data_IF_954453729776
#
_entry.id   IF_954453729776
#
_cell.length_a   1.000
_cell.length_b   1.000
_cell.length_c   1.000
_cell.angle_alpha   90.00
_cell.angle_beta   90.00
_cell.angle_gamma   90.00
#
_symmetry.space_group_name_H-M   'P 1'
#
loop_
_entity.id
_entity.type
_entity.pdbx_description
1 polymer ?
#
# COMPACT_ATOMS: atom_id res chain seq x y z
N UNK A 1 -30.54 -44.97 -1.67
CA UNK A 1 -30.80 -44.15 -0.52
C UNK A 1 -29.19 -42.71 -0.78
N UNK A 2 -29.47 -41.95 -1.02
CA UNK A 2 -27.85 -41.41 -2.23
C UNK A 2 -28.41 -39.85 -0.73
N UNK A 3 -27.24 -39.55 0.49
CA UNK A 3 -27.13 -38.78 1.12
C UNK A 3 -27.01 -37.43 1.02
N UNK A 4 -27.71 -36.58 0.46
CA UNK A 4 -26.95 -35.19 -0.20
C UNK A 4 -26.52 -34.57 0.90
N UNK A 5 -25.10 -34.38 1.07
CA UNK A 5 -24.09 -33.51 2.45
C UNK A 5 -24.44 -32.21 1.53
N UNK A 6 -25.54 -31.39 2.56
CA UNK A 6 -25.57 -30.02 2.29
C UNK A 6 -24.25 -29.28 3.30
N UNK A 7 -23.45 -28.79 2.27
CA UNK A 7 -21.98 -28.18 2.71
C UNK A 7 -22.91 -26.83 2.70
N UNK A 8 -23.09 -26.72 3.86
CA UNK A 8 -22.84 -25.47 4.26
C UNK A 8 -22.06 -24.37 4.34
N UNK A 9 -21.72 -24.00 3.24
CA UNK A 9 -20.71 -23.00 3.07
C UNK A 9 -21.22 -21.21 3.95
N UNK A 10 -20.20 -21.48 5.33
CA UNK A 10 -20.78 -20.54 5.85
C UNK A 10 -19.64 -19.66 5.17
N UNK A 11 -19.73 -18.58 4.44
CA UNK A 11 -19.02 -17.18 3.82
C UNK A 11 -18.46 -16.78 5.31
N UNK A 12 -17.36 -17.13 5.80
CA UNK A 12 -16.67 -16.19 6.86
C UNK A 12 -16.73 -15.01 6.29
N UNK A 13 -17.58 -14.48 6.92
CA UNK A 13 -17.38 -12.79 7.02
C UNK A 13 -16.15 -12.23 7.59
N UNK A 14 -15.63 -12.23 6.60
CA UNK A 14 -14.25 -11.36 7.03
C UNK A 14 -14.43 -10.03 7.43
N UNK A 15 -14.24 -10.00 8.88
CA UNK A 15 -14.49 -8.79 9.83
C UNK A 15 -13.78 -8.01 9.17
N UNK A 16 -14.28 -7.09 8.95
CA UNK A 16 -13.93 -5.05 8.56
C UNK A 16 -12.41 -4.78 9.05
N UNK A 17 -11.65 -5.56 8.52
CA UNK A 17 -10.49 -4.71 8.12
C UNK A 17 -10.66 -3.48 7.60
N UNK A 18 -11.16 -2.63 8.60
CA UNK A 18 -11.24 -1.22 8.22
C UNK A 18 -10.19 -0.75 6.70
N UNK A 19 -11.05 -1.11 5.78
CA UNK A 19 -9.73 -0.90 4.54
C UNK A 19 -9.09 0.13 4.12
N UNK A 20 -7.92 -0.01 4.74
CA UNK A 20 -6.92 1.11 4.59
C UNK A 20 -7.04 1.86 3.44
N UNK A 21 -7.07 2.92 3.78
CA UNK A 21 -7.43 4.19 2.29
C UNK A 21 -5.70 3.97 1.84
N UNK A 22 -6.08 3.53 -0.13
CA UNK A 22 -4.86 3.56 -0.51
C UNK A 22 -4.86 4.87 -1.48
N UNK A 23 -2.96 4.78 -1.54
CA UNK A 23 -2.94 6.44 -2.04
C UNK A 23 -2.35 5.99 -3.68
N UNK A 24 -2.40 6.91 -4.58
CA UNK A 24 -1.85 6.28 -5.89
C UNK A 24 -0.98 7.56 -6.07
N UNK A 25 0.28 7.24 -6.42
CA UNK A 25 1.44 8.52 -6.67
C UNK A 25 1.61 8.81 -7.91
N UNK A 26 1.46 10.00 -8.42
CA UNK A 26 1.68 9.92 -10.33
C UNK A 26 2.65 11.56 -9.69
N UNK A 27 3.32 11.19 -9.69
CA UNK A 27 4.75 12.18 -9.50
C UNK A 27 5.98 12.08 -10.44
N UNK A 28 7.25 12.86 -10.57
CA UNK A 28 8.26 12.40 -10.82
C UNK A 28 9.26 11.96 -10.41
N UNK A 29 10.10 11.92 -9.98
CA UNK A 29 11.05 10.56 -9.60
C UNK A 29 11.50 10.98 -8.05
N UNK A 30 11.78 12.67 -8.58
CA UNK A 30 12.74 13.47 -7.53
C UNK A 30 11.25 13.35 -6.34
N UNK A 31 10.12 13.03 -5.80
CA UNK A 31 9.59 13.41 -5.09
C UNK A 31 8.75 12.04 -4.83
N UNK A 32 8.47 10.97 -5.52
CA UNK A 32 8.09 9.72 -5.31
C UNK A 32 8.76 8.58 -5.02
N UNK A 33 9.69 8.70 -4.57
CA UNK A 33 10.74 7.58 -3.74
C UNK A 33 10.26 8.26 -2.56
N UNK A 34 10.73 9.50 -1.75
CA UNK A 34 10.55 10.04 -0.72
C UNK A 34 8.72 9.50 -0.45
N UNK A 35 8.04 9.93 -1.23
CA UNK A 35 6.73 9.84 -0.52
C UNK A 35 6.35 8.42 -0.36
N UNK A 36 6.47 7.27 -1.33
CA UNK A 36 6.59 5.93 -1.13
C UNK A 36 6.83 5.82 -0.24
N UNK A 37 8.20 5.53 0.47
CA UNK A 37 9.35 5.23 1.64
C UNK A 37 8.49 5.98 2.55
N UNK A 38 8.06 7.10 2.59
CA UNK A 38 7.22 7.66 4.22
C UNK A 38 6.04 7.27 4.34
N UNK A 39 4.97 7.19 3.33
CA UNK A 39 4.06 6.62 3.01
C UNK A 39 3.75 5.38 3.81
N UNK A 40 4.45 4.65 3.18
CA UNK A 40 4.25 2.94 3.47
C UNK A 40 4.98 2.55 4.73
N UNK A 41 6.00 3.32 5.29
CA UNK A 41 6.62 3.07 6.77
C UNK A 41 5.64 3.72 7.99
N UNK A 42 3.96 4.48 7.57
CA UNK A 42 2.98 5.12 8.01
C UNK A 42 1.56 4.23 8.05
N UNK A 43 2.15 3.25 7.26
CA UNK A 43 1.11 1.91 6.66
C UNK A 43 0.48 2.18 5.77
N UNK A 44 0.49 3.13 5.01
CA UNK A 44 -0.89 3.23 3.99
C UNK A 44 0.04 2.25 2.69
N UNK A 45 -1.59 2.02 2.04
CA UNK A 45 -1.29 0.97 0.94
C UNK A 45 -1.03 2.16 -0.01
N UNK A 46 -0.16 2.10 -0.94
CA UNK A 46 0.58 2.78 -1.96
C UNK A 46 0.83 2.22 -3.34
N UNK A 47 -0.21 3.04 -4.14
CA UNK A 47 0.18 2.34 -5.61
C UNK A 47 1.21 3.81 -6.66
N UNK A 48 1.63 2.81 -7.31
CA UNK A 48 2.92 4.19 -7.83
C UNK A 48 2.53 4.04 -9.63
N UNK A 49 2.30 4.90 -10.12
CA UNK A 49 2.32 5.51 -11.43
C UNK A 49 3.27 6.63 -12.11
N UNK A 50 3.60 6.40 -13.38
CA UNK A 50 4.87 6.64 -14.42
C UNK A 50 3.61 7.68 -15.56
N UNK A 51 2.61 7.20 -15.89
CA UNK A 51 1.87 7.67 -16.84
C UNK A 51 0.37 8.49 -16.24
N UNK A 52 -0.56 9.00 -17.67
CA UNK A 52 -1.69 8.61 -17.24
C UNK A 52 -2.38 7.61 -17.58
N UNK A 53 -2.00 6.70 -18.51
CA UNK A 53 -2.06 5.45 -19.23
C UNK A 53 -2.31 4.49 -17.35
N UNK A 54 -1.01 4.77 -16.73
CA UNK A 54 -0.82 4.23 -15.48
C UNK A 54 -1.65 3.82 -14.33
N UNK A 55 -1.97 5.64 -13.89
CA UNK A 55 -3.11 6.03 -13.29
C UNK A 55 -4.12 5.35 -13.75
N UNK A 56 -4.83 5.64 -14.81
CA UNK A 56 -6.08 5.35 -15.46
C UNK A 56 -6.36 4.02 -15.14
N UNK A 57 -5.19 2.94 -15.85
CA UNK A 57 -5.02 1.15 -14.93
C UNK A 57 -5.73 0.98 -14.28
N UNK A 58 -4.69 1.78 -13.20
CA UNK A 58 -4.62 0.88 -11.83
C UNK A 58 -6.23 1.83 -11.15
N UNK A 59 -6.96 2.76 -11.75
CA UNK A 59 -8.12 3.06 -10.82
C UNK A 59 -9.01 2.04 -11.00
N UNK A 60 -9.09 1.56 -12.44
CA UNK A 60 -9.92 0.64 -12.89
C UNK A 60 -10.08 -0.69 -12.52
N UNK A 61 -8.67 -1.14 -12.50
CA UNK A 61 -8.43 -2.77 -12.11
C UNK A 61 -8.06 -2.90 -10.75
N UNK A 62 -7.77 -2.15 -10.01
CA UNK A 62 -7.57 -2.44 -8.73
C UNK A 62 -8.86 -2.93 -7.66
N UNK A 63 -9.16 -3.93 -6.85
CA UNK A 63 -10.49 -4.28 -6.16
C UNK A 63 -10.69 -3.02 -5.24
N UNK A 64 -9.57 -2.64 -4.59
CA UNK A 64 -9.10 -1.93 -3.29
C UNK A 64 -10.12 -0.54 -3.50
N UNK A 65 -10.67 0.40 -2.66
CA UNK A 65 -10.87 1.60 -2.79
C UNK A 65 -9.21 2.93 -3.14
N UNK A 66 -8.97 2.88 -4.02
CA UNK A 66 -8.44 4.43 -4.22
C UNK A 66 -8.79 5.42 -3.30
N UNK A 67 -8.37 6.20 -1.98
CA UNK A 67 -8.91 7.32 -2.16
C UNK A 67 -8.47 8.56 -2.12
N UNK A 68 -7.28 8.93 -2.60
CA UNK A 68 -6.19 9.59 -2.91
C UNK A 68 -5.42 9.25 -4.19
N UNK A 69 -4.89 10.21 -5.20
CA UNK A 69 -4.06 10.67 -6.07
C UNK A 69 -3.55 11.82 -5.86
N UNK A 70 -1.89 11.27 -5.59
CA UNK A 70 -1.70 12.58 -5.60
C UNK A 70 -0.52 12.69 -7.00
N UNK A 71 -1.08 14.17 -7.77
CA UNK A 71 -0.80 14.39 -8.82
C UNK A 71 0.32 15.32 -8.79
N UNK A 72 1.60 15.22 -9.94
CA UNK A 72 2.10 16.55 -10.38
C UNK A 72 1.06 17.09 -11.70
N UNK A 73 1.39 18.45 -11.69
CA UNK A 73 0.67 18.82 -12.70
C UNK A 73 0.82 19.10 -14.08
N UNK A 74 2.41 18.51 -13.41
CA UNK A 74 2.97 18.55 -15.52
C UNK A 74 2.63 17.30 -15.76
N UNK A 75 2.34 16.23 -15.18
CA UNK A 75 2.08 14.71 -15.45
C UNK A 75 0.73 14.40 -15.21
N UNK A 76 0.10 15.31 -14.75
CA UNK A 76 -1.39 14.50 -14.77
C UNK A 76 -2.30 16.08 -14.80
N UNK A 77 -3.11 16.43 -15.86
CA UNK A 77 -4.11 17.21 -16.02
C UNK A 77 -5.23 17.35 -15.15
N UNK A 78 -5.76 18.71 -14.80
CA UNK A 78 -7.24 19.14 -14.02
C UNK A 78 -8.35 18.29 -14.21
N UNK A 79 -8.30 17.78 -15.93
CA UNK A 79 -9.10 17.57 -16.55
C UNK A 79 -9.37 16.00 -17.04
N UNK A 80 -7.97 15.24 -17.01
CA UNK A 80 -7.69 13.63 -16.85
C UNK A 80 -8.23 13.38 -15.41
N UNK A 81 -7.61 14.52 -14.13
CA UNK A 81 -7.91 13.80 -12.68
C UNK A 81 -9.93 14.00 -12.62
N UNK A 82 -10.44 14.82 -13.46
CA UNK A 82 -11.88 14.80 -13.50
C UNK A 82 -12.56 13.91 -14.20
N UNK A 83 -11.60 13.06 -15.24
CA UNK A 83 -12.00 11.91 -15.80
C UNK A 83 -12.15 10.87 -15.36
N UNK A 84 -11.44 10.86 -14.25
CA UNK A 84 -11.10 9.42 -13.62
C UNK A 84 -12.14 9.49 -12.50
N UNK A 85 -12.76 10.19 -12.21
CA UNK A 85 -14.65 10.38 -10.76
C UNK A 85 -15.43 9.49 -11.57
N UNK A 86 -15.99 8.95 -12.81
CA UNK A 86 -16.71 8.11 -12.74
C UNK A 86 -16.76 6.68 -12.40
N UNK A 87 -15.00 6.74 -12.70
CA UNK A 87 -14.45 5.18 -12.28
C UNK A 87 -14.68 5.31 -10.41
N UNK A 88 -14.12 6.38 -9.99
CA UNK A 88 -13.99 6.20 -8.76
C UNK A 88 -14.60 7.77 -7.73
N UNK A 89 -15.58 7.75 -7.49
CA UNK A 89 -16.43 8.99 -7.71
C UNK A 89 -16.01 9.99 -5.86
N UNK A 90 -15.53 8.93 -4.89
CA UNK A 90 -14.64 9.30 -3.67
C UNK A 90 -13.14 9.76 -3.98
N UNK A 91 -12.55 9.47 -5.11
CA UNK A 91 -11.16 9.70 -5.34
C UNK A 91 -10.98 11.37 -5.00
N UNK A 92 -10.27 11.44 -4.52
CA UNK A 92 -9.49 12.70 -3.93
C UNK A 92 -8.43 13.27 -4.61
N UNK A 93 -8.13 14.17 -5.15
CA UNK A 93 -6.92 14.38 -5.60
C UNK A 93 -6.10 15.78 -5.22
N UNK A 94 -4.47 15.91 -4.79
CA UNK A 94 -3.75 16.64 -4.28
C UNK A 94 -2.91 16.91 -5.32
N UNK A 95 -2.72 18.18 -5.54
CA UNK A 95 -1.97 18.67 -7.00
C UNK A 95 -0.67 18.52 -5.88
N UNK A 96 0.91 18.23 -6.78
CA UNK A 96 1.55 18.96 -6.22
C UNK A 96 2.70 19.36 -7.36
N UNK A 97 3.56 20.08 -7.51
CA UNK A 97 4.51 20.68 -8.13
C UNK A 97 5.71 21.71 -7.34
N UNK A 98 6.96 21.09 -8.66
CA UNK A 98 8.25 21.93 -7.79
C UNK A 98 8.58 23.20 -8.01
N UNK A 99 8.13 23.83 -8.88
CA UNK A 99 7.82 24.82 -9.19
C UNK A 99 7.25 26.15 -8.36
N UNK A 100 8.25 27.26 -7.61
CA UNK A 100 8.32 28.26 -6.81
C UNK A 100 7.25 29.27 -7.06
N UNK A 101 6.91 29.30 -7.85
CA UNK A 101 5.65 30.77 -8.00
C UNK A 101 4.29 30.07 -8.01
N UNK A 102 3.68 28.87 -7.29
CA UNK A 102 2.60 28.98 -6.81
C UNK A 102 2.32 28.66 -5.21
N UNK A 103 1.58 29.28 -4.78
CA UNK A 103 1.23 29.49 -3.26
C UNK A 103 0.54 28.00 -2.70
N UNK A 104 -0.21 27.68 -3.53
CA UNK A 104 -0.94 26.44 -3.47
C UNK A 104 -0.07 25.25 -3.61
N UNK A 105 1.18 25.14 -3.46
CA UNK A 105 1.95 23.47 -4.16
C UNK A 105 2.53 23.59 -3.29
N UNK A 106 2.47 22.01 -2.74
CA UNK A 106 3.83 21.16 -1.71
C UNK A 106 4.52 21.10 -2.20
N UNK A 107 5.73 21.63 -2.04
CA UNK A 107 7.43 21.60 -2.83
C UNK A 107 8.10 20.20 -2.12
N UNK A 108 7.62 19.76 -0.94
CA UNK A 108 8.51 18.96 -0.31
C UNK A 108 7.67 17.81 0.25
N UNK A 109 8.35 16.17 -0.21
CA UNK A 109 7.84 14.91 -0.06
C UNK A 109 6.99 15.01 1.99
N UNK A 110 8.00 15.89 2.91
CA UNK A 110 7.39 15.79 3.86
C UNK A 110 6.31 16.67 4.48
N UNK A 111 6.34 18.00 3.82
CA UNK A 111 5.01 18.37 3.87
C UNK A 111 3.81 17.91 3.09
N UNK A 112 4.22 17.42 2.19
CA UNK A 112 3.40 16.18 0.95
C UNK A 112 2.59 15.34 2.06
N UNK A 113 3.45 14.22 2.42
CA UNK A 113 3.25 13.38 3.54
C UNK A 113 2.12 13.73 4.64
N UNK A 114 2.59 15.35 4.94
CA UNK A 114 2.04 15.92 6.40
C UNK A 114 0.50 16.19 6.30
N UNK A 115 0.17 16.76 4.79
CA UNK A 115 -0.75 16.85 4.03
C UNK A 115 -1.88 16.14 3.79
N UNK A 116 -1.40 14.65 3.36
CA UNK A 116 -2.08 13.50 3.20
C UNK A 116 -2.28 13.23 4.24
N UNK A 117 -1.90 13.03 5.82
CA UNK A 117 -2.41 12.65 6.63
C UNK A 117 -3.24 13.36 7.42
N UNK A 118 -3.21 14.82 7.03
CA UNK A 118 -4.36 15.74 7.32
C UNK A 118 -5.75 15.51 6.69
N UNK A 119 -5.75 15.06 5.35
CA UNK A 119 -6.59 14.55 4.75
C UNK A 119 -7.42 13.08 4.82
N UNK A 120 -6.18 12.07 5.15
CA UNK A 120 -6.35 10.62 5.58
C UNK A 120 -6.52 10.56 6.92
N UNK A 121 -7.60 10.01 7.67
CA UNK A 121 -7.36 9.59 8.97
C UNK A 121 -6.11 8.50 8.88
N UNK A 122 -5.53 8.89 9.42
CA UNK A 122 -3.84 7.24 9.70
C UNK A 122 -4.90 5.76 9.91
N UNK A 123 -4.26 5.28 9.44
CA UNK A 123 -4.94 3.67 10.16
C UNK A 123 -4.68 3.93 11.45
N UNK A 124 -6.10 3.41 12.10
CA UNK A 124 -5.95 3.24 13.53
C UNK A 124 -4.92 2.26 13.33
N UNK A 125 -3.79 2.12 14.65
CA UNK A 125 -2.70 1.15 14.43
C UNK A 125 -3.46 0.26 15.23
N UNK A 126 -3.36 -1.01 14.06
CA UNK A 126 -3.84 -2.95 14.91
C UNK A 126 -2.73 -2.52 15.54
N UNK A 127 -3.14 -2.43 16.87
CA UNK A 127 -2.03 -2.70 18.08
C UNK A 127 -1.89 -4.04 17.82
N UNK A 128 -0.89 -4.26 16.83
CA UNK A 128 -0.21 -5.58 16.65
C UNK A 128 0.03 -5.83 17.84
N UNK A 129 -0.51 -6.78 19.05
CA UNK A 129 0.41 -7.21 20.07
C UNK A 129 1.57 -7.83 19.59
N UNK A 130 2.96 -7.32 19.96
CA UNK A 130 4.03 -7.72 19.52
C UNK A 130 4.30 -9.13 18.77
N UNK A 131 4.05 -9.36 17.73
CA UNK A 131 4.16 -10.94 17.27
C UNK A 131 5.40 -11.31 17.74
N UNK A 132 4.96 -12.63 19.10
CA UNK A 132 6.07 -13.22 19.65
C UNK A 132 6.65 -13.46 19.02
N UNK A 133 7.86 -13.82 18.58
CA UNK A 133 8.82 -14.91 17.89
C UNK A 133 8.68 -15.92 18.56
N UNK A 134 8.02 -16.63 18.34
CA UNK A 134 8.27 -17.86 18.75
C UNK A 134 9.59 -18.51 17.90
N UNK A 135 10.65 -18.34 18.94
CA UNK A 135 11.77 -18.77 18.81
C UNK A 135 11.78 -20.30 18.64
N UNK A 136 11.53 -21.00 17.59
CA UNK A 136 11.41 -22.63 17.36
C UNK A 136 13.67 -22.27 17.28
N UNK A 137 13.73 -23.02 19.01
CA UNK A 137 14.67 -23.66 19.34
C UNK A 137 14.86 -24.89 18.18
N UNK A 138 15.62 -25.10 17.17
CA UNK A 138 16.02 -25.72 16.73
C UNK A 138 17.22 -26.50 17.50
N UNK A 139 16.84 -27.47 18.24
CA UNK A 139 17.63 -28.04 18.87
C UNK A 139 18.13 -29.35 17.92
N UNK A 140 19.12 -28.55 17.12
CA UNK A 140 20.33 -29.53 16.02
C UNK A 140 21.05 -30.05 17.00
N UNK A 141 20.95 -31.46 17.44
CA UNK A 141 21.78 -32.63 17.73
C UNK A 141 22.97 -33.02 17.24
N UNK A 142 24.22 -32.74 17.97
CA UNK A 142 25.46 -32.83 17.23
C UNK A 142 25.55 -34.40 17.37
N UNK A 143 25.51 -34.83 15.86
CA UNK A 143 25.68 -35.97 15.97
C UNK A 143 27.25 -36.37 15.67
N UNK A 144 28.04 -36.75 16.88
CA UNK A 144 29.65 -36.80 16.98
C UNK A 144 29.94 -38.23 15.71
N UNK A 145 30.39 -37.97 14.58
CA UNK A 145 31.30 -38.99 13.74
C UNK A 145 32.28 -39.48 14.50
N UNK A 146 31.90 -40.87 14.91
CA UNK A 146 33.05 -41.87 15.23
C UNK A 146 33.78 -41.81 14.65
N UNK A 147 35.13 -41.97 13.88
CA UNK A 147 36.18 -42.44 13.01
C UNK A 147 37.08 -43.78 14.10
N UNK A 148 36.57 -44.98 13.74
CA UNK A 148 37.42 -46.16 14.19
C UNK A 148 37.92 -46.34 13.47
N UNK A 149 39.78 -46.45 13.35
CA UNK A 149 40.96 -47.01 12.57
C UNK A 149 40.63 -48.40 12.49
N UNK A 150 41.10 -49.01 10.92
CA UNK A 150 41.12 -49.93 10.87
C UNK A 150 42.29 -50.51 10.03
N UNK A 151 43.41 -51.14 10.34
CA UNK A 151 44.55 -51.68 10.12
C UNK A 151 44.52 -52.22 8.42
N UNK A 152 45.31 -52.22 7.86
CA UNK A 152 46.02 -53.70 7.06
C UNK A 152 47.33 -52.84 6.50
#
# INVERSE_FOLDING_TARGET
>A
MIGTINEKMRCVDLDEHESFPAILIAVQDGLRQPLLRDLTAKGYLVFEARSEVEVLHIVVTQSRPICLLVAEANMITHQFARALKPYRRELQVLFVSRDSNSSFIVRDAEKTAARIQQMLKPPKKIAGKPQKNWLIKSDVGAAQLVTSSGEL
#
